data_IF_212558880091
#
_entry.id   IF_212558880091
#
_cell.length_a   1.000
_cell.length_b   1.000
_cell.length_c   1.000
_cell.angle_alpha   90.00
_cell.angle_beta   90.00
_cell.angle_gamma   90.00
#
_symmetry.space_group_name_H-M   'P 1'
#
loop_
_entity.id
_entity.type
_entity.pdbx_description
1 polymer ?
#
# COMPACT_ATOMS: atom_id res chain seq x y z
N UNK A 1 -9.43 25.96 14.05
CA UNK A 1 -9.46 25.57 12.78
C UNK A 1 -8.93 23.29 13.42
N UNK A 2 -10.15 22.54 13.15
CA UNK A 2 -10.04 21.38 13.34
C UNK A 2 -8.73 20.54 12.30
N UNK A 3 -7.86 20.68 13.06
CA UNK A 3 -6.16 20.12 12.28
C UNK A 3 -6.41 19.06 11.74
N UNK A 4 -7.30 17.64 12.18
CA UNK A 4 -7.28 16.20 11.88
C UNK A 4 -8.76 15.89 11.64
N UNK A 5 -9.11 16.07 10.03
CA UNK A 5 -10.08 15.46 9.22
C UNK A 5 -9.73 14.46 9.03
N UNK A 6 -11.32 13.28 8.50
CA UNK A 6 -10.59 12.03 7.60
C UNK A 6 -9.96 12.35 6.34
N UNK A 7 -9.97 13.67 5.68
CA UNK A 7 -9.29 13.45 4.95
C UNK A 7 -7.89 13.97 4.53
N UNK A 8 -7.26 14.36 6.02
CA UNK A 8 -6.00 14.42 6.50
C UNK A 8 -5.32 13.65 6.53
N UNK A 9 -6.25 11.82 7.22
CA UNK A 9 -5.15 11.23 7.14
C UNK A 9 -4.82 10.56 5.59
N UNK A 10 -5.94 10.62 4.94
CA UNK A 10 -6.24 9.80 3.47
C UNK A 10 -4.88 10.80 2.48
N UNK A 11 -4.72 11.97 2.45
CA UNK A 11 -4.14 12.87 1.75
C UNK A 11 -1.83 12.18 2.83
N UNK A 12 -1.92 12.63 3.92
CA UNK A 12 -1.06 11.89 4.58
C UNK A 12 -0.38 10.58 4.14
N UNK A 13 -1.23 9.30 4.19
CA UNK A 13 -0.77 8.41 3.98
C UNK A 13 -0.70 8.34 2.28
N UNK A 14 -1.06 9.12 1.52
CA UNK A 14 -0.50 9.02 0.07
C UNK A 14 0.35 9.99 -0.23
N UNK A 15 0.92 10.72 0.74
CA UNK A 15 1.96 11.64 0.47
C UNK A 15 3.05 10.40 1.02
N UNK A 16 3.12 9.94 2.26
CA UNK A 16 4.28 9.28 2.71
C UNK A 16 4.09 8.03 1.59
N UNK A 17 3.37 7.66 0.60
CA UNK A 17 3.31 6.49 -0.19
C UNK A 17 4.13 6.69 -1.14
N UNK A 18 4.10 8.46 -1.91
CA UNK A 18 4.99 8.98 -3.24
C UNK A 18 6.28 9.37 -2.53
N UNK A 19 6.21 9.52 -1.50
CA UNK A 19 7.95 10.11 -0.75
C UNK A 19 8.31 8.33 -0.99
N UNK A 20 8.01 7.50 -0.25
CA UNK A 20 8.41 6.23 0.09
C UNK A 20 8.96 5.36 -1.85
N UNK A 21 7.64 6.05 -2.80
CA UNK A 21 7.70 5.52 -4.11
C UNK A 21 8.87 5.95 -4.55
N UNK A 22 9.08 7.51 -4.88
CA UNK A 22 9.99 8.34 -5.45
C UNK A 22 11.77 8.09 -4.89
N UNK A 23 11.38 7.90 -3.58
CA UNK A 23 13.16 7.44 -2.59
C UNK A 23 13.65 6.21 -2.70
N UNK A 24 12.77 5.30 -2.94
CA UNK A 24 13.22 3.49 -2.99
C UNK A 24 13.11 3.88 -5.03
N UNK A 25 12.21 3.96 -5.75
CA UNK A 25 13.14 3.79 -7.12
C UNK A 25 14.00 4.76 -7.97
N UNK A 26 14.53 5.83 -7.01
CA UNK A 26 15.60 6.50 -7.27
C UNK A 26 17.16 6.37 -6.91
N UNK A 27 16.78 5.61 -5.71
CA UNK A 27 17.96 5.43 -4.71
C UNK A 27 17.78 3.90 -4.26
N UNK A 28 17.12 3.43 -4.49
CA UNK A 28 16.97 1.67 -3.97
C UNK A 28 17.16 1.37 -2.93
N UNK A 29 18.29 0.77 -2.12
CA UNK A 29 18.52 0.25 -1.49
C UNK A 29 19.42 1.48 -0.30
N UNK A 30 19.76 2.45 -0.78
CA UNK A 30 20.04 3.80 0.02
C UNK A 30 19.47 4.79 0.57
N UNK A 31 18.16 4.39 -0.22
CA UNK A 31 16.86 5.09 0.60
C UNK A 31 16.13 3.99 1.45
N UNK A 32 16.24 3.15 1.58
CA UNK A 32 15.91 1.83 2.75
C UNK A 32 15.38 2.12 4.05
N UNK A 33 16.56 2.95 4.47
CA UNK A 33 16.29 3.44 6.45
C UNK A 33 15.40 4.16 6.19
N UNK A 34 14.88 5.19 5.37
CA UNK A 34 14.24 6.44 5.32
C UNK A 34 12.77 5.94 4.56
N UNK A 35 12.81 5.31 3.80
CA UNK A 35 11.57 4.18 3.72
C UNK A 35 11.27 3.28 4.62
N UNK A 36 11.85 2.54 5.24
CA UNK A 36 11.27 2.22 6.41
C UNK A 36 10.93 2.61 7.78
N UNK A 37 11.43 3.98 7.47
CA UNK A 37 10.72 5.17 8.95
C UNK A 37 9.36 5.13 8.45
N UNK A 38 9.36 5.90 7.29
CA UNK A 38 8.19 5.83 6.49
C UNK A 38 7.45 4.87 6.37
N UNK A 39 7.34 4.03 6.51
CA UNK A 39 6.42 2.73 6.39
C UNK A 39 6.14 2.49 8.00
N UNK A 40 6.52 2.26 8.72
CA UNK A 40 6.38 2.62 10.74
C UNK A 40 5.40 3.14 10.70
N UNK A 41 5.53 4.76 10.08
CA UNK A 41 4.50 5.91 10.18
C UNK A 41 3.04 5.45 9.26
N UNK A 42 3.44 5.15 8.25
CA UNK A 42 2.40 4.54 7.76
C UNK A 42 1.65 3.71 8.21
N UNK A 43 1.89 2.80 8.65
CA UNK A 43 1.62 1.40 9.58
C UNK A 43 0.71 2.04 10.71
N UNK A 44 1.65 2.56 10.95
CA UNK A 44 0.37 3.78 12.68
C UNK A 44 -0.78 4.39 11.96
N UNK A 45 -0.93 5.01 10.98
CA UNK A 45 -2.05 5.48 10.00
C UNK A 45 -2.98 4.45 9.62
N UNK A 46 -2.51 3.16 9.43
CA UNK A 46 -3.59 2.48 8.82
C UNK A 46 -4.11 1.33 10.04
N UNK A 47 -3.32 1.80 11.32
CA UNK A 47 -4.57 1.45 12.78
C UNK A 47 -5.80 2.28 12.80
N UNK A 48 -7.06 1.51 12.80
CA UNK A 48 -7.74 2.86 12.68
C UNK A 48 -8.16 3.39 14.45
N UNK A 49 -7.72 2.39 15.44
CA UNK A 49 -7.86 3.21 16.69
C UNK A 49 -7.10 4.25 16.70
N UNK A 50 -6.10 4.31 16.14
CA UNK A 50 -4.93 5.70 16.19
C UNK A 50 -5.55 6.40 15.25
N UNK A 51 -6.05 6.15 14.80
CA UNK A 51 -6.75 7.54 13.52
C UNK A 51 -7.62 8.52 14.55
N UNK A 52 -8.77 7.10 15.08
CA UNK A 52 -9.66 7.94 16.30
C UNK A 52 -8.92 8.58 17.23
N UNK A 53 -7.94 7.90 17.87
CA UNK A 53 -6.79 9.02 19.21
C UNK A 53 -6.99 10.04 18.68
N UNK A 54 -6.04 10.03 17.84
CA UNK A 54 -5.58 11.92 17.49
C UNK A 54 -6.55 12.67 17.14
N UNK A 55 -8.09 12.02 16.55
CA UNK A 55 -9.14 12.77 16.28
C UNK A 55 -9.74 13.27 17.55
N UNK A 56 -9.74 12.34 18.82
CA UNK A 56 -10.15 12.43 19.98
C UNK A 56 -9.34 13.93 20.71
N UNK A 57 -8.13 13.46 20.88
CA UNK A 57 -7.07 14.05 21.15
C UNK A 57 -7.31 15.76 20.87
N UNK A 58 -7.18 16.31 19.35
CA UNK A 58 -7.96 17.29 18.86
C UNK A 58 -9.19 17.79 19.29
N UNK A 59 -10.12 16.88 20.01
CA UNK A 59 -11.53 17.34 20.01
C UNK A 59 -11.49 17.66 21.61
N UNK A 60 -10.93 17.45 22.40
CA UNK A 60 -11.53 18.19 24.09
C UNK A 60 -11.28 16.86 24.87
N UNK A 61 -11.55 17.47 25.97
CA UNK A 61 -10.89 16.43 27.32
C UNK A 61 -12.16 15.49 27.55
N UNK A 62 -13.65 15.79 27.41
CA UNK A 62 -14.35 14.34 27.59
C UNK A 62 -14.41 13.74 26.75
N UNK A 63 -14.10 13.62 25.56
CA UNK A 63 -14.22 12.23 24.21
C UNK A 63 -12.53 12.00 24.44
N UNK A 64 -11.62 12.68 25.10
CA UNK A 64 -10.05 12.33 25.19
C UNK A 64 -10.14 10.96 26.00
N UNK A 65 -10.87 10.77 27.29
CA UNK A 65 -10.80 9.57 28.21
C UNK A 65 -11.76 8.58 27.84
N UNK A 66 -13.02 8.71 26.66
CA UNK A 66 -13.52 7.75 25.92
C UNK A 66 -12.97 7.06 24.94
N UNK A 67 -11.97 7.91 24.24
CA UNK A 67 -10.88 7.53 22.76
C UNK A 67 -9.82 6.93 23.98
N UNK A 68 -9.23 7.64 25.42
CA UNK A 68 -7.92 6.47 25.79
C UNK A 68 -8.31 4.75 25.89
N UNK A 69 -9.40 4.54 26.26
CA UNK A 69 -10.00 3.58 26.68
C UNK A 69 -10.00 2.89 25.85
N UNK A 70 -10.88 3.35 24.47
CA UNK A 70 -10.94 2.56 23.23
C UNK A 70 -9.27 2.42 22.36
N UNK A 71 -8.49 3.22 22.79
CA UNK A 71 -6.91 3.15 21.96
C UNK A 71 -6.54 1.97 22.83
N UNK A 72 -6.45 1.96 24.70
CA UNK A 72 -5.88 0.98 25.36
C UNK A 72 -6.51 -0.27 24.67
N UNK A 73 -7.69 -0.04 24.34
CA UNK A 73 -8.03 -1.73 23.74
C UNK A 73 -7.95 -1.53 22.06
N UNK A 74 -7.58 -0.63 21.20
CA UNK A 74 -7.32 -0.71 20.10
C UNK A 74 -5.61 -0.81 19.97
N UNK A 75 -4.82 -1.40 20.15
CA UNK A 75 -3.60 -1.86 20.19
C UNK A 75 -3.44 -2.37 18.66
N UNK A 76 -2.38 -2.21 17.98
CA UNK A 76 -2.52 -2.46 16.51
C UNK A 76 -3.06 -4.21 16.01
N UNK A 77 -4.55 -4.08 15.65
CA UNK A 77 -5.30 -5.11 15.90
C UNK A 77 -4.41 -6.12 14.83
N UNK A 78 -3.98 -7.27 15.37
CA UNK A 78 -3.50 -8.58 14.32
C UNK A 78 -4.41 -8.23 12.91
N UNK A 79 -5.41 -7.94 12.56
CA UNK A 79 -6.39 -7.86 11.37
C UNK A 79 -5.59 -7.11 10.57
N UNK A 80 -5.49 -5.67 11.10
CA UNK A 80 -5.17 -4.31 10.28
C UNK A 80 -3.65 -4.55 9.64
N UNK A 81 -2.94 -5.59 10.70
CA UNK A 81 -1.36 -5.77 10.26
C UNK A 81 -1.59 -6.97 8.97
N UNK A 82 -2.36 -7.97 9.23
CA UNK A 82 -2.34 -8.59 7.92
C UNK A 82 -3.24 -8.49 6.77
N UNK A 83 -4.04 -7.24 7.13
CA UNK A 83 -4.12 -7.15 6.16
C UNK A 83 -3.50 -5.89 4.89
N UNK A 84 -2.33 -5.53 5.28
CA UNK A 84 -1.45 -4.80 5.04
C UNK A 84 -0.29 -6.10 4.53
N UNK A 85 0.08 -6.86 5.64
CA UNK A 85 1.28 -7.88 5.13
C UNK A 85 1.22 -9.15 4.57
N UNK A 86 -0.26 -9.67 4.13
CA UNK A 86 -1.05 -10.82 3.23
C UNK A 86 -0.60 -9.80 1.90
N UNK A 87 -1.53 -8.93 1.67
CA UNK A 87 -0.58 -8.36 -0.01
C UNK A 87 0.23 -7.75 -0.37
N UNK A 88 0.81 -7.09 0.95
CA UNK A 88 2.86 -7.07 0.46
C UNK A 88 3.00 -8.47 0.17
N UNK A 89 2.98 -9.31 0.88
CA UNK A 89 3.71 -11.22 0.63
C UNK A 89 3.29 -11.57 -1.06
N UNK A 90 1.90 -11.03 -1.60
CA UNK A 90 1.33 -11.70 -2.46
C UNK A 90 2.08 -10.89 -4.05
N UNK A 91 2.17 -9.42 -3.86
CA UNK A 91 2.37 -8.73 -4.38
C UNK A 91 4.66 -9.28 -4.81
N UNK A 92 5.30 -9.23 -3.38
CA UNK A 92 6.56 -9.74 -3.74
C UNK A 92 6.46 -10.95 -4.15
N UNK A 93 6.12 -12.22 -3.89
CA UNK A 93 5.85 -13.37 -4.30
C UNK A 93 5.84 -13.14 -5.43
N UNK A 94 5.05 -12.79 -6.47
CA UNK A 94 4.26 -12.03 -7.61
C UNK A 94 5.81 -11.48 -8.57
N UNK A 95 6.32 -10.52 -7.97
CA UNK A 95 7.59 -10.13 -8.47
C UNK A 95 8.72 -10.74 -8.34
N UNK A 96 9.01 -11.51 -7.52
CA UNK A 96 9.60 -12.51 -7.01
C UNK A 96 9.90 -13.56 -8.15
N UNK A 97 8.27 -14.18 -8.69
CA UNK A 97 8.37 -15.07 -9.89
C UNK A 97 8.26 -14.46 -11.16
N UNK A 98 8.37 -13.05 -11.21
CA UNK A 98 8.56 -12.27 -12.98
C UNK A 98 9.92 -12.00 -12.99
N UNK A 99 10.84 -11.66 -11.81
CA UNK A 99 11.98 -11.66 -12.04
C UNK A 99 12.98 -13.00 -12.37
N UNK A 100 12.11 -14.57 -11.33
CA UNK A 100 12.97 -15.62 -12.35
C UNK A 100 12.45 -16.06 -13.51
N UNK A 101 11.70 -15.73 -13.73
CA UNK A 101 11.03 -15.81 -14.96
C UNK A 101 11.63 -15.04 -16.26
N UNK A 102 12.34 -14.09 -16.12
CA UNK A 102 13.63 -13.04 -16.83
C UNK A 102 12.59 -11.87 -17.13
N UNK A 103 11.38 -11.85 -16.71
CA UNK A 103 10.57 -10.17 -16.65
C UNK A 103 11.60 -9.34 -16.22
N UNK A 104 11.61 -8.99 -15.06
CA UNK A 104 12.71 -8.21 -14.68
C UNK A 104 14.22 -8.77 -14.25
N UNK A 105 14.56 -7.14 -14.57
CA UNK A 105 16.19 -7.85 -14.22
C UNK A 105 16.83 -6.79 -13.62
N UNK A 106 17.37 -6.84 -12.19
CA UNK A 106 18.09 -5.94 -11.14
C UNK A 106 19.07 -5.68 -11.26
N UNK A 107 20.15 -4.84 -10.66
CA UNK A 107 21.49 -4.50 -10.74
C UNK A 107 22.36 -5.17 -9.82
N UNK A 108 21.75 -6.26 -9.25
CA UNK A 108 21.75 -7.05 -7.91
C UNK A 108 22.40 -8.80 -9.02
N UNK A 109 23.41 -9.34 -8.79
CA UNK A 109 23.62 -10.45 -9.18
C UNK A 109 22.90 -11.89 -8.45
N UNK A 110 22.39 -11.37 -7.23
CA UNK A 110 21.77 -12.08 -6.64
C UNK A 110 20.31 -12.63 -7.26
N UNK A 111 19.25 -14.02 -7.46
CA UNK A 111 18.17 -14.52 -7.64
C UNK A 111 16.90 -13.86 -6.68
N UNK A 112 17.75 -13.36 -5.74
CA UNK A 112 16.71 -12.30 -4.50
C UNK A 112 16.12 -11.06 -4.97
N UNK A 113 15.04 -11.16 -4.90
CA UNK A 113 14.47 -9.53 -5.08
C UNK A 113 14.97 -8.48 -3.78
N UNK A 114 15.06 -7.61 -4.74
CA UNK A 114 15.75 -6.31 -3.89
C UNK A 114 15.28 -5.72 -2.53
N UNK A 115 15.45 -5.83 -1.57
CA UNK A 115 14.95 -5.22 -0.51
C UNK A 115 13.85 -3.93 -0.86
N UNK A 116 14.66 -3.56 -0.95
CA UNK A 116 14.11 -1.90 -1.70
C UNK A 116 12.60 -2.02 -2.57
N UNK A 117 12.40 -3.09 -3.46
CA UNK A 117 10.86 -3.26 -3.87
C UNK A 117 10.26 -3.83 -2.69
N UNK A 118 10.40 -4.88 -1.95
CA UNK A 118 9.94 -5.72 -1.19
C UNK A 118 9.52 -4.58 0.15
N UNK A 119 9.81 -3.17 0.57
CA UNK A 119 10.02 -2.22 1.19
C UNK A 119 8.67 -1.80 0.05
N UNK A 120 8.99 -1.49 -0.76
CA UNK A 120 7.95 -0.76 -2.00
C UNK A 120 6.29 -1.56 -1.46
N UNK A 121 6.42 -2.63 -1.35
CA UNK A 121 5.13 -3.74 -1.60
C UNK A 121 4.45 -3.29 -0.22
N UNK A 122 5.31 -2.79 0.82
CA UNK A 122 4.69 -2.85 2.20
C UNK A 122 4.00 -1.40 1.98
N UNK A 123 4.85 -0.52 1.52
CA UNK A 123 4.08 0.63 1.06
C UNK A 123 2.51 0.71 0.34
N UNK A 124 2.47 0.04 -0.53
CA UNK A 124 1.74 0.15 -1.49
C UNK A 124 0.72 -0.56 -0.93
N UNK A 125 0.73 -2.28 -0.19
CA UNK A 125 -0.42 -2.36 0.38
C UNK A 125 -1.14 -1.86 2.19
N UNK A 126 -0.09 -0.92 2.54
CA UNK A 126 -0.29 0.18 3.30
C UNK A 126 -1.43 1.63 3.02
N UNK A 127 -1.75 1.81 1.53
CA UNK A 127 -2.17 2.32 1.06
C UNK A 127 -3.81 1.62 1.13
N UNK A 128 -3.86 0.49 0.95
CA UNK A 128 -5.63 -0.23 0.41
C UNK A 128 -6.37 0.13 1.44
N UNK A 129 -6.07 0.50 2.58
CA UNK A 129 -6.60 0.55 4.10
C UNK A 129 -6.86 2.15 4.31
N UNK A 130 -6.39 3.02 3.44
CA UNK A 130 -6.05 4.54 3.68
C UNK A 130 -6.83 5.02 2.59
N UNK A 131 -5.27 5.52 1.73
CA UNK A 131 -5.63 6.14 0.75
C UNK A 131 -6.49 5.77 -0.43
N UNK A 132 -6.59 4.63 -0.75
CA UNK A 132 -6.97 3.59 -1.64
C UNK A 132 -7.99 2.90 -1.38
N UNK A 133 -8.83 2.84 0.05
CA UNK A 133 -10.12 2.13 0.53
C UNK A 133 -10.92 2.69 -0.05
N UNK A 134 -11.45 3.95 -1.12
CA UNK A 134 -12.08 3.43 -1.36
C UNK A 134 -12.48 3.01 -2.85
N UNK A 135 -11.74 2.26 -3.19
CA UNK A 135 -11.79 1.20 -4.11
C UNK A 135 -12.18 0.09 -3.71
N UNK A 136 -12.81 -0.20 -2.78
CA UNK A 136 -13.60 -1.44 -2.27
C UNK A 136 -15.29 -1.37 -2.68
N UNK A 137 -15.32 0.11 -2.91
CA UNK A 137 -16.75 0.67 -2.93
C UNK A 137 -17.10 0.71 -4.67
N UNK A 138 -15.92 0.59 -5.14
CA UNK A 138 -16.27 0.46 -7.07
C UNK A 138 -16.63 -1.04 -7.58
N UNK A 139 -17.31 -1.23 -8.64
CA UNK A 139 -17.28 -2.13 -8.89
C UNK A 139 -15.81 -2.55 -9.33
N UNK A 140 -16.28 -4.02 -10.01
CA UNK A 140 -14.45 -4.95 -10.11
C UNK A 140 -13.72 -4.47 -11.28
N UNK A 141 -14.38 -4.19 -12.54
CA UNK A 141 -13.82 -3.72 -13.55
C UNK A 141 -13.37 -2.44 -13.32
N UNK A 142 -14.10 -1.45 -12.88
CA UNK A 142 -13.03 -0.33 -12.38
C UNK A 142 -11.81 -0.40 -11.43
N UNK A 143 -11.76 -1.10 -10.56
CA UNK A 143 -10.97 -1.71 -10.04
C UNK A 143 -9.68 -2.11 -11.05
N UNK A 144 -10.17 -2.81 -11.79
CA UNK A 144 -8.94 -3.67 -12.52
C UNK A 144 -8.44 -2.49 -13.66
N UNK A 145 -9.69 -1.34 -14.32
CA UNK A 145 -8.80 -0.26 -14.85
C UNK A 145 -7.56 0.40 -14.00
N UNK A 146 -8.15 0.88 -12.79
CA UNK A 146 -7.23 1.25 -12.16
C UNK A 146 -5.74 0.90 -11.59
N UNK A 147 -6.12 -0.22 -11.82
CA UNK A 147 -4.82 -1.56 -11.70
C UNK A 147 -3.93 -1.90 -12.92
N UNK A 148 -5.00 -1.29 -14.04
CA UNK A 148 -3.94 -1.34 -15.57
C UNK A 148 -3.15 0.06 -15.60
N UNK A 149 -3.91 0.83 -15.29
CA UNK A 149 -3.61 2.28 -15.99
C UNK A 149 -2.24 2.81 -14.44
N UNK A 150 -2.59 2.48 -12.87
CA UNK A 150 -1.55 2.75 -11.87
C UNK A 150 -0.86 1.92 -12.01
N UNK A 151 -1.21 0.62 -11.41
CA UNK A 151 0.05 -0.28 -11.17
C UNK A 151 0.87 -0.48 -12.22
N UNK A 152 0.78 -0.85 -13.56
CA UNK A 152 1.02 -0.91 -15.03
C UNK A 152 1.96 0.32 -14.72
N UNK A 153 1.71 1.34 -14.63
CA UNK A 153 2.08 2.94 -14.86
C UNK A 153 3.29 2.71 -13.84
N UNK A 154 3.50 2.37 -12.74
CA UNK A 154 4.35 2.63 -11.62
C UNK A 154 6.00 1.78 -12.51
N UNK A 155 5.41 0.19 -12.67
CA UNK A 155 6.77 -0.20 -13.21
C UNK A 155 7.51 0.35 -14.43
N UNK A 156 6.49 0.98 -15.40
CA UNK A 156 6.28 1.96 -16.57
C UNK A 156 7.39 2.92 -16.29
N UNK A 157 7.01 3.62 -15.10
CA UNK A 157 7.60 4.55 -14.47
C UNK A 157 9.31 4.10 -14.03
N UNK A 158 9.53 3.10 -13.15
CA UNK A 158 10.43 2.10 -12.60
C UNK A 158 11.30 1.76 -13.53
N UNK A 159 10.78 1.32 -14.81
CA UNK A 159 11.68 0.76 -16.01
C UNK A 159 12.41 2.19 -16.79
N UNK A 160 11.48 3.53 -16.83
CA UNK A 160 11.75 4.52 -17.26
C UNK A 160 13.35 5.19 -16.35
N UNK A 161 13.21 4.94 -15.56
CA UNK A 161 13.96 5.71 -14.06
C UNK A 161 15.19 4.70 -14.27
N UNK A 162 15.19 3.63 -14.87
CA UNK A 162 15.98 2.91 -14.64
C UNK A 162 16.43 1.89 -13.58
N UNK A 163 15.23 1.58 -12.73
CA UNK A 163 15.28 0.84 -11.26
C UNK A 163 14.97 -0.56 -11.84
N UNK A 164 14.80 -0.58 -13.08
CA UNK A 164 14.35 -2.09 -13.47
C UNK A 164 14.31 -2.08 -15.05
N UNK A 165 15.02 -3.54 -15.30
CA UNK A 165 15.41 -3.24 -16.81
C UNK A 165 14.25 -4.50 -16.88
N UNK A 166 14.13 -4.75 -18.26
CA UNK A 166 12.78 -6.12 -19.20
C UNK A 166 13.41 -6.38 -19.77
N UNK A 167 13.96 -7.89 -19.65
CA UNK A 167 14.78 -8.35 -20.42
C UNK A 167 13.84 -8.92 -21.76
N UNK A 168 12.69 -9.25 -21.92
CA UNK A 168 11.32 -9.33 -22.98
C UNK A 168 11.28 -8.31 -23.73
N UNK A 169 11.60 -7.10 -23.84
CA UNK A 169 11.21 -5.73 -24.24
C UNK A 169 9.93 -5.00 -23.53
N UNK A 170 10.18 -3.81 -23.94
CA UNK A 170 9.11 -2.92 -23.53
C UNK A 170 7.20 -2.99 -23.67
N UNK A 171 7.15 -3.67 -25.16
CA UNK A 171 5.82 -3.75 -24.99
C UNK A 171 5.65 -5.13 -24.32
N UNK A 172 6.17 -6.23 -24.68
CA UNK A 172 5.41 -7.86 -24.25
C UNK A 172 5.52 -7.29 -22.64
N UNK A 173 6.52 -6.39 -21.89
CA UNK A 173 6.42 -6.78 -20.57
C UNK A 173 5.20 -5.63 -19.78
N UNK A 174 5.14 -4.82 -20.43
CA UNK A 174 4.01 -3.63 -20.27
C UNK A 174 2.68 -4.20 -20.51
N UNK A 175 2.63 -5.04 -21.58
CA UNK A 175 1.37 -5.63 -22.06
C UNK A 175 0.95 -6.41 -20.87
N UNK A 176 2.12 -7.79 -20.33
CA UNK A 176 1.81 -8.44 -19.57
C UNK A 176 1.41 -7.92 -17.95
N UNK A 177 2.35 -6.72 -17.35
CA UNK A 177 1.67 -5.86 -16.70
C UNK A 177 0.75 -5.18 -16.76
N UNK A 178 0.24 -5.36 -17.64
CA UNK A 178 -1.74 -4.39 -18.01
C UNK A 178 -2.60 -5.59 -17.44
N UNK A 179 -1.91 -6.67 -17.99
CA UNK A 179 -3.15 -7.86 -17.77
C UNK A 179 -2.99 -8.33 -16.04
N UNK A 180 -1.63 -8.30 -15.70
CA UNK A 180 -1.21 -8.78 -14.15
C UNK A 180 -2.18 -8.16 -13.37
N UNK A 181 -2.05 -6.54 -13.34
CA UNK A 181 -2.35 -5.59 -12.42
C UNK A 181 -3.80 -5.72 -12.90
N UNK A 182 -4.65 -5.38 -13.50
CA UNK A 182 -6.09 -5.72 -13.85
C UNK A 182 -6.37 -6.65 -13.25
N UNK A 183 -5.99 -7.66 -12.87
CA UNK A 183 -6.80 -8.29 -11.89
C UNK A 183 -5.84 -8.71 -10.49
N UNK A 184 -4.87 -8.24 -10.58
CA UNK A 184 -4.28 -7.89 -8.81
C UNK A 184 -4.91 -7.16 -8.24
N UNK A 185 -5.20 -6.12 -8.50
CA UNK A 185 -5.71 -4.85 -7.88
C UNK A 185 -7.36 -5.07 -7.38
N UNK A 186 -8.14 -5.64 -8.05
CA UNK A 186 -9.19 -6.06 -7.73
C UNK A 186 -8.97 -7.65 -6.17
N UNK A 187 -7.97 -8.29 -6.33
CA UNK A 187 -7.52 -9.45 -5.91
C UNK A 187 -7.60 -8.65 -4.18
N UNK A 188 -6.11 -7.72 -4.44
CA UNK A 188 -5.72 -7.26 -3.34
C UNK A 188 -6.64 -6.18 -2.81
N UNK A 189 -7.29 -5.51 -2.95
CA UNK A 189 -8.29 -4.87 -2.37
C UNK A 189 -9.24 -5.83 -1.87
N UNK A 190 -9.69 -6.90 -2.43
CA UNK A 190 -10.81 -7.71 -1.61
C UNK A 190 -10.56 -8.57 -0.71
N UNK A 191 -8.83 -9.07 -0.32
CA UNK A 191 -8.02 -9.53 0.83
C UNK A 191 -7.81 -8.22 1.39
N UNK A 192 -7.67 -7.65 1.41
CA UNK A 192 -7.38 -6.07 2.57
C UNK A 192 -8.94 -5.82 3.26
N UNK A 193 -10.33 -6.15 2.63
CA UNK A 193 -10.84 -6.17 2.94
C UNK A 193 -11.56 -6.87 3.89
N UNK A 194 -11.46 -8.04 3.01
CA UNK A 194 -11.37 -9.69 4.07
C UNK A 194 -10.85 -9.83 5.55
N UNK A 195 -9.56 -9.34 5.03
CA UNK A 195 -8.92 -9.48 6.55
C UNK A 195 -9.14 -7.99 7.44
N UNK A 196 -8.97 -7.01 7.43
CA UNK A 196 -9.08 -6.07 7.99
C UNK A 196 -10.68 -6.01 8.49
N UNK A 197 -12.05 -6.74 7.97
CA UNK A 197 -13.05 -6.16 8.36
C UNK A 197 -13.97 -7.86 8.49
N UNK A 198 -13.39 -9.00 8.18
CA UNK A 198 -14.20 -10.28 8.45
C UNK A 198 -16.16 -10.10 7.65
N UNK A 199 -16.15 -10.55 8.41
CA UNK A 199 -18.04 -10.47 8.36
C UNK A 199 -18.41 -9.03 9.12
N UNK A 200 -17.91 -8.38 9.18
CA UNK A 200 -18.21 -6.91 10.39
C UNK A 200 -18.01 -6.02 9.21
N UNK A 201 -18.29 -6.19 8.18
CA UNK A 201 -18.22 -5.31 6.76
C UNK A 201 -18.91 -3.77 7.10
N UNK A 202 -18.21 -2.93 7.20
CA UNK A 202 -19.28 -1.63 7.29
C UNK A 202 -20.24 -1.31 6.11
N UNK A 203 -21.73 -1.13 6.05
CA UNK A 203 -22.70 -0.74 5.58
C UNK A 203 -22.80 0.50 4.72
N UNK A 204 -22.04 1.47 5.19
CA UNK A 204 -21.68 2.80 4.41
C UNK A 204 -20.60 2.99 3.78
N UNK A 205 -20.57 3.43 2.55
CA UNK A 205 -19.14 3.84 1.68
C UNK A 205 -17.93 4.41 2.59
N UNK A 206 -17.06 4.47 2.33
CA UNK A 206 -15.65 4.58 2.57
C UNK A 206 -15.62 5.93 3.74
N UNK A 207 -16.38 6.79 3.54
CA UNK A 207 -16.63 7.96 4.27
C UNK A 207 -18.12 8.06 4.88
#
# INVERSE_FOLDING_TARGET
MRLLSPWFFLLLNAAIFQLGWWSLILFANQALVFALLLLCVQLLLVNPGYRSALMAENAGDEHSQLAEQSVKRTGYSMKTFNAVLIPAVIGIALDAMLHLGGVFEFDSPSRLLPLWLCCLWGHFAATLGVSLAWLRDLPKWQQALFGAVGGAGSYLAAFRLEAVAWPLGQSATFSLLILIWSLLLPLLSYCNLRLEWGANRPTKGFL
#
